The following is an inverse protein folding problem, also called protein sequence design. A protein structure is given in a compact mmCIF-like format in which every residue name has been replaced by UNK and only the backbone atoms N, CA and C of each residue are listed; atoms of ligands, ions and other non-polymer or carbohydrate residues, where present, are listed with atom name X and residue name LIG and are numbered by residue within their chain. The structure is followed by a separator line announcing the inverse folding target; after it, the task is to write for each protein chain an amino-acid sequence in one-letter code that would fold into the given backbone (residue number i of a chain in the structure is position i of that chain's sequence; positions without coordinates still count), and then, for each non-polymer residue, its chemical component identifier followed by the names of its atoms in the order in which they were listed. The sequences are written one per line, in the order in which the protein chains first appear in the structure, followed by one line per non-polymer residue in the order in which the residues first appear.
data_IF_029362628205
#
_entry.id   IF_029362628205
#
_cell.length_a   1.000
_cell.length_b   1.000
_cell.length_c   1.000
_cell.angle_alpha   90.00
_cell.angle_beta   90.00
_cell.angle_gamma   90.00
#
_symmetry.space_group_name_H-M   'P 1'
#
loop_
_entity.id
_entity.type
_entity.pdbx_description
1 polymer ?
#
# COMPACT_ATOMS: atom_id res chain seq x y z
N UNK A 1 -7.47 7.63 -1.54
CA UNK A 1 -6.72 8.24 -1.82
C UNK A 1 -7.32 9.63 -2.83
N UNK A 2 -8.12 9.57 -3.49
CA UNK A 2 -8.73 10.43 -4.79
C UNK A 2 -9.44 11.31 -4.15
N UNK A 3 -9.80 11.06 -3.23
CA UNK A 3 -10.85 12.75 -2.61
C UNK A 3 -9.80 12.75 -1.51
N UNK A 4 -9.41 12.38 -0.82
CA UNK A 4 -8.41 12.63 0.53
C UNK A 4 -7.48 13.54 0.20
N UNK A 5 -6.64 13.55 -1.14
CA UNK A 5 -5.61 13.78 -1.54
C UNK A 5 -5.10 14.34 -2.91
N UNK A 6 -5.48 13.69 -3.89
CA UNK A 6 -5.70 13.89 -5.16
C UNK A 6 -6.56 14.97 -5.83
N UNK A 7 -8.07 15.15 -5.31
CA UNK A 7 -8.88 16.11 -5.15
C UNK A 7 -8.00 17.50 -4.68
N UNK A 8 -6.60 17.62 -4.12
CA UNK A 8 -6.46 18.58 -3.40
C UNK A 8 -5.03 19.25 -3.77
N UNK A 9 -4.84 18.61 -4.78
CA UNK A 9 -3.25 19.19 -5.38
C UNK A 9 -3.45 19.30 -6.70
N UNK A 10 -2.91 19.82 -7.38
CA UNK A 10 -2.60 20.17 -8.81
C UNK A 10 -1.78 19.13 -10.25
N UNK A 11 -2.08 17.59 -9.60
CA UNK A 11 -2.01 17.05 -10.17
C UNK A 11 -2.22 16.33 -11.11
N UNK A 12 -2.28 15.96 -12.64
CA UNK A 12 -3.08 15.19 -13.55
C UNK A 12 -3.59 13.93 -13.07
N UNK A 13 -4.85 13.74 -12.92
CA UNK A 13 -5.57 12.56 -12.00
C UNK A 13 -5.17 11.13 -13.07
N UNK A 14 -4.75 11.44 -14.78
CA UNK A 14 -4.37 10.28 -15.13
C UNK A 14 -2.99 9.99 -14.87
N UNK A 15 -1.72 10.79 -14.24
CA UNK A 15 -1.20 10.20 -13.55
C UNK A 15 -0.63 10.14 -11.79
N UNK A 16 -1.78 9.81 -12.05
CA UNK A 16 -1.96 9.11 -10.44
C UNK A 16 -2.15 6.84 -10.31
N UNK A 17 -1.44 6.55 -9.72
CA UNK A 17 -1.39 4.83 -9.82
C UNK A 17 -2.05 4.36 -8.31
N UNK A 18 -2.81 3.89 -8.33
CA UNK A 18 -2.88 2.41 -6.93
C UNK A 18 -3.06 1.23 -7.33
N UNK A 19 -2.38 0.50 -6.04
CA UNK A 19 -2.55 -0.97 -6.58
C UNK A 19 -4.20 -1.23 -6.36
N UNK A 20 -4.76 -2.34 -7.38
CA UNK A 20 -6.06 -3.02 -6.68
C UNK A 20 -6.28 -3.46 -5.60
N UNK A 21 -6.07 -3.77 -4.17
CA UNK A 21 -6.50 -4.18 -2.78
C UNK A 21 -7.35 -4.85 -3.22
N UNK A 22 -7.91 -4.96 -4.17
CA UNK A 22 -9.66 -5.55 -4.11
C UNK A 22 -9.17 -7.12 -5.02
N UNK A 23 -8.15 -7.31 -5.68
CA UNK A 23 -7.36 -7.74 -6.77
C UNK A 23 -7.82 -9.52 -6.32
N UNK A 24 -8.10 -10.30 -7.11
CA UNK A 24 -8.70 -11.49 -7.15
C UNK A 24 -6.88 -12.31 -6.88
N UNK A 25 -5.93 -12.14 -7.30
CA UNK A 25 -4.70 -12.13 -7.17
C UNK A 25 -4.08 -11.07 -7.05
N UNK A 26 -3.51 -10.87 -5.47
CA UNK A 26 -3.02 -9.70 -5.09
C UNK A 26 -1.29 -9.89 -5.13
N UNK A 27 -0.61 -10.68 -5.65
CA UNK A 27 0.92 -11.52 -5.55
C UNK A 27 1.19 -11.41 -7.28
N UNK A 28 0.04 -11.18 -8.08
CA UNK A 28 -0.09 -11.04 -9.27
C UNK A 28 -0.11 -9.36 -9.56
N UNK A 29 -0.88 -8.52 -8.74
CA UNK A 29 -1.30 -7.26 -9.28
C UNK A 29 0.29 -6.66 -8.63
N UNK A 30 0.82 -6.98 -7.36
CA UNK A 30 1.82 -6.31 -6.73
C UNK A 30 2.92 -6.53 -7.37
N UNK A 31 3.10 -7.34 -8.41
CA UNK A 31 4.25 -7.82 -9.95
C UNK A 31 3.70 -6.60 -11.04
N UNK A 32 2.44 -6.45 -11.27
CA UNK A 32 1.59 -5.84 -12.37
C UNK A 32 2.30 -4.04 -12.32
N UNK A 33 2.32 -4.10 -10.66
CA UNK A 33 2.61 -2.37 -9.96
C UNK A 33 4.20 -2.06 -10.05
N UNK A 34 4.53 -3.27 -9.79
CA UNK A 34 6.14 -3.43 -9.81
C UNK A 34 6.99 -2.75 -11.31
N UNK A 35 6.45 -4.00 -12.33
CA UNK A 35 6.45 -3.36 -13.83
C UNK A 35 6.31 -2.08 -14.05
N UNK A 36 5.10 -1.55 -13.78
CA UNK A 36 3.94 -0.36 -14.06
C UNK A 36 5.25 1.01 -13.09
N UNK A 37 6.11 1.09 -12.37
CA UNK A 37 7.01 2.00 -11.53
C UNK A 37 8.16 1.75 -12.45
N UNK A 38 8.50 0.36 -12.87
CA UNK A 38 9.71 0.37 -13.51
C UNK A 38 9.49 1.26 -15.28
N UNK A 39 7.84 0.77 -15.75
CA UNK A 39 8.25 1.46 -16.86
C UNK A 39 8.05 3.03 -16.96
N UNK A 40 7.91 3.42 -15.81
CA UNK A 40 8.07 5.42 -15.58
C UNK A 40 9.05 5.50 -15.09
N UNK A 41 10.20 4.26 -14.87
CA UNK A 41 11.16 5.16 -14.83
C UNK A 41 12.19 5.13 -13.58
N UNK A 42 11.15 4.57 -12.35
CA UNK A 42 11.42 3.84 -10.90
C UNK A 42 10.92 5.24 -10.05
N UNK A 43 11.13 5.48 -8.94
CA UNK A 43 10.69 5.94 -7.90
C UNK A 43 11.94 6.92 -7.44
N UNK A 44 11.76 8.75 -7.49
CA UNK A 44 12.93 9.87 -7.00
C UNK A 44 12.59 10.10 -5.90
N UNK A 45 11.12 9.82 -5.25
CA UNK A 45 10.83 10.19 -4.29
C UNK A 45 9.48 9.22 -2.91
N UNK A 46 9.64 8.71 -2.47
CA UNK A 46 9.31 8.15 -1.78
C UNK A 46 8.89 8.65 -0.15
N UNK A 47 7.27 9.13 0.31
CA UNK A 47 7.15 9.81 1.63
C UNK A 47 6.20 8.40 2.30
N UNK A 48 7.05 7.68 3.48
CA UNK A 48 6.85 7.13 4.31
C UNK A 48 6.33 7.08 6.01
N UNK A 49 5.30 6.60 6.31
CA UNK A 49 5.52 6.55 7.48
C UNK A 49 5.87 5.86 8.66
N UNK A 50 6.16 6.16 9.65
CA UNK A 50 6.77 4.84 10.98
C UNK A 50 5.44 4.97 12.04
N UNK A 51 5.82 4.02 12.23
CA UNK A 51 4.98 3.03 12.92
C UNK A 51 5.23 3.01 14.81
N UNK A 52 4.66 2.87 15.59
CA UNK A 52 5.23 3.14 16.83
C UNK A 52 6.14 2.27 17.68
N UNK A 53 5.87 1.08 16.26
CA UNK A 53 7.13 -0.60 16.83
C UNK A 53 8.38 -0.19 15.78
N UNK A 54 8.22 0.90 15.55
CA UNK A 54 9.15 1.12 14.11
C UNK A 54 9.23 0.76 12.68
N UNK A 55 7.93 -0.08 12.67
CA UNK A 55 7.63 -0.43 11.19
C UNK A 55 7.48 0.78 10.02
N UNK A 56 8.19 0.49 9.06
CA UNK A 56 7.67 1.54 7.45
C UNK A 56 6.84 1.76 6.70
N UNK A 57 5.85 2.18 6.57
CA UNK A 57 4.89 1.89 5.95
C UNK A 57 3.97 0.92 6.72
N UNK A 58 3.50 -0.57 6.08
CA UNK A 58 3.17 -1.72 6.74
C UNK A 58 4.12 -2.57 6.25
N UNK A 59 5.49 -3.07 5.95
CA UNK A 59 6.20 -3.79 6.64
C UNK A 59 6.35 -4.05 8.52
N UNK A 60 5.65 -4.85 8.81
CA UNK A 60 6.32 -5.45 10.13
C UNK A 60 7.34 -5.90 10.23
N UNK A 61 7.69 -5.84 11.24
CA UNK A 61 9.17 -6.33 12.31
C UNK A 61 9.70 -8.01 11.75
N UNK A 62 10.43 -8.24 10.79
CA UNK A 62 11.05 -9.60 9.89
C UNK A 62 11.89 -9.59 10.13
N UNK A 63 12.82 -10.51 9.98
CA UNK A 63 14.07 -11.45 9.73
C UNK A 63 14.52 -11.16 8.49
N UNK A 64 13.58 -10.64 7.23
CA UNK A 64 13.44 -10.56 6.36
C UNK A 64 13.23 -9.34 5.63
N UNK A 65 13.96 -8.32 5.08
CA UNK A 65 13.78 -7.57 3.94
C UNK A 65 13.33 -7.76 2.46
N UNK A 66 12.02 -7.88 2.35
CA UNK A 66 11.63 -8.09 0.60
C UNK A 66 11.47 -6.63 0.47
N UNK A 67 12.13 -6.64 -1.09
CA UNK A 67 12.49 -5.45 -1.80
C UNK A 67 11.33 -5.07 -2.86
N UNK A 68 10.69 -5.97 -3.33
CA UNK A 68 9.50 -5.76 -4.08
C UNK A 68 8.41 -5.26 -3.47
N UNK A 69 7.16 -5.23 -4.17
CA UNK A 69 5.56 -4.85 -3.75
C UNK A 69 5.27 -6.24 -3.54
N UNK A 70 4.28 -6.48 -2.33
CA UNK A 70 4.29 -7.51 -1.51
C UNK A 70 3.00 -7.55 -0.63
N UNK A 71 2.60 -8.83 -0.30
CA UNK A 71 1.58 -9.24 0.59
C UNK A 71 1.88 -9.14 1.94
N UNK A 72 1.53 -8.50 2.73
CA UNK A 72 1.35 -8.58 4.38
C UNK A 72 0.73 -9.11 4.99
N UNK A 73 0.59 -10.08 6.08
CA UNK A 73 0.06 -10.15 7.68
C UNK A 73 0.20 -9.04 7.97
N UNK A 74 -1.03 -8.11 8.29
CA UNK A 74 -0.72 -6.80 9.47
C UNK A 74 -0.72 -7.53 10.96
N UNK A 75 -0.25 -7.30 11.95
CA UNK A 75 -0.73 -7.29 13.43
C UNK A 75 -1.62 -6.80 13.67
N UNK A 76 -3.10 -7.83 14.21
CA UNK A 76 -3.83 -6.75 15.09
C UNK A 76 -3.98 -5.74 16.19
N UNK A 77 -2.81 -5.11 16.09
CA UNK A 77 -2.62 -4.03 16.75
C UNK A 77 -2.28 -2.95 15.65
N UNK A 78 -1.74 -3.04 14.45
CA UNK A 78 -1.68 -2.49 13.23
C UNK A 78 -3.24 -2.13 12.52
N UNK A 79 -3.75 -3.45 12.50
CA UNK A 79 -5.36 -3.73 12.02
C UNK A 79 -6.34 -2.20 13.02
N UNK A 80 -6.34 -3.33 14.24
CA UNK A 80 -6.89 -2.01 15.18
C UNK A 80 -6.73 -0.50 15.23
N UNK A 81 -5.35 -0.11 15.00
CA UNK A 81 -4.92 1.49 14.79
C UNK A 81 -5.42 1.97 13.63
N UNK A 82 -5.58 1.12 12.70
CA UNK A 82 -6.20 1.65 11.24
C UNK A 82 -7.29 1.71 10.96
N UNK A 83 -8.58 0.64 12.03
CA UNK A 83 -9.56 0.47 12.13
C UNK A 83 -10.80 1.77 11.78
N UNK A 84 -10.52 2.66 11.95
CA UNK A 84 -10.79 4.56 12.15
C UNK A 84 -11.06 4.55 10.42
N UNK A 85 -10.06 4.35 9.31
CA UNK A 85 -9.91 4.55 8.63
C UNK A 85 -10.53 3.92 7.56
N UNK A 86 -10.81 2.25 8.11
CA UNK A 86 -11.29 1.15 7.02
C UNK A 86 -13.04 1.07 6.91
N UNK A 87 -13.68 2.23 7.80
CA UNK A 87 -15.02 2.07 7.73
C UNK A 87 -15.95 2.10 6.10
N UNK A 88 -14.83 2.33 5.03
CA UNK A 88 -15.60 2.64 3.74
C UNK A 88 -15.44 1.32 3.01
N UNK A 89 -14.97 0.27 3.37
CA UNK A 89 -15.02 -0.78 2.28
C UNK A 89 -14.88 -2.29 3.53
N UNK A 90 -15.57 -2.70 3.83
CA UNK A 90 -15.39 -3.97 4.47
C UNK A 90 -15.95 -5.51 3.59
N UNK A 91 -15.77 -4.44 2.49
CA UNK A 91 -15.90 -6.04 0.75
C UNK A 91 -14.83 -6.65 1.03
N UNK A 92 -13.88 -5.94 0.93
CA UNK A 92 -11.87 -5.86 0.37
C UNK A 92 -11.51 -6.41 2.00
N UNK A 93 -12.25 -6.53 2.75
CA UNK A 93 -11.65 -6.56 4.03
C UNK A 93 -11.98 -8.06 4.37
N UNK A 94 -12.05 -8.88 4.24
CA UNK A 94 -12.17 -10.12 4.35
C UNK A 94 -10.42 -11.04 5.05
N UNK A 95 -9.97 -10.57 5.97
CA UNK A 95 -9.39 -10.96 6.66
C UNK A 95 -7.82 -10.73 6.51
N UNK A 96 -7.32 -10.06 5.62
CA UNK A 96 -6.49 -9.87 5.16
C UNK A 96 -5.55 -8.54 4.22
N UNK A 97 -5.74 -6.78 5.30
CA UNK A 97 -5.22 -6.17 4.53
C UNK A 97 -3.84 -6.53 4.02
N UNK A 98 -3.46 -6.26 2.50
CA UNK A 98 -2.74 -6.38 2.08
C UNK A 98 -2.11 -5.25 1.51
N UNK A 99 -1.23 -5.01 1.55
CA UNK A 99 -0.74 -3.39 1.19
C UNK A 99 0.63 -3.81 0.85
N UNK A 100 1.10 -3.18 -0.21
CA UNK A 100 2.29 -3.18 -1.17
C UNK A 100 2.59 -1.82 -1.22
N UNK A 101 4.60 -1.75 -0.79
CA UNK A 101 5.55 -0.58 -1.21
C UNK A 101 6.41 -1.34 -1.62
N UNK A 102 6.93 -0.21 -2.25
CA UNK A 102 8.21 -0.28 -2.93
C UNK A 102 9.11 -0.04 -1.66
N UNK A 103 10.48 -0.47 -1.51
CA UNK A 103 11.54 0.08 -0.99
C UNK A 103 12.46 0.03 -1.93
#
# INVERSE_FOLDING_TARGET
MKKNFFEHINIDINNTFVPNGCAVDLAGEGKRYDEHISELGGIDLQLLGIGLDGHIGFNEPDKYFVKTTHVVDLHESTIKANSRFLQISTRCLGARLQWVWYL
#
